data_IF_702996346626
#
_entry.id   IF_702996346626
#
_cell.length_a   1.000
_cell.length_b   1.000
_cell.length_c   1.000
_cell.angle_alpha   90.00
_cell.angle_beta   90.00
_cell.angle_gamma   90.00
#
_symmetry.space_group_name_H-M   'P 1'
#
loop_
_entity.id
_entity.type
_entity.pdbx_description
1 polymer ?
#
# COMPACT_ATOMS: atom_id res chain seq x y z
N UNK A 1 5.30 -40.74 -18.80
CA UNK A 1 6.01 -41.31 -18.07
C UNK A 1 7.65 -41.78 -18.15
N UNK A 2 8.27 -40.61 -18.54
CA UNK A 2 9.75 -40.91 -18.42
C UNK A 2 10.19 -39.65 -17.42
N UNK A 3 10.56 -39.86 -16.02
CA UNK A 3 10.85 -38.55 -15.60
C UNK A 3 12.30 -39.42 -15.24
N UNK A 4 13.34 -38.54 -15.84
CA UNK A 4 14.55 -38.39 -15.34
C UNK A 4 14.91 -38.23 -14.22
N UNK A 5 14.18 -37.23 -12.92
CA UNK A 5 14.04 -37.73 -11.47
C UNK A 5 13.79 -39.62 -10.94
N UNK A 6 13.22 -39.87 -11.47
CA UNK A 6 12.90 -41.32 -11.22
C UNK A 6 13.79 -42.19 -11.57
N UNK A 7 14.43 -42.02 -12.93
CA UNK A 7 15.61 -43.42 -13.03
C UNK A 7 16.85 -42.64 -12.42
N UNK A 8 17.31 -41.62 -11.77
CA UNK A 8 18.02 -41.31 -11.42
C UNK A 8 17.95 -41.99 -9.82
N UNK A 9 16.86 -41.63 -9.00
CA UNK A 9 16.42 -42.12 -7.70
C UNK A 9 16.59 -43.15 -7.85
N UNK A 10 16.84 -44.70 -8.45
CA UNK A 10 16.40 -45.84 -8.85
C UNK A 10 18.24 -46.81 -8.99
N UNK A 11 18.83 -45.50 -9.68
CA UNK A 11 20.46 -46.39 -10.28
C UNK A 11 21.08 -45.51 -8.84
N UNK A 12 21.13 -44.23 -8.03
CA UNK A 12 21.79 -43.16 -7.88
C UNK A 12 22.05 -44.27 -6.06
N UNK A 13 20.87 -44.14 -5.83
CA UNK A 13 20.37 -44.36 -4.27
C UNK A 13 20.96 -46.00 -3.58
N UNK A 14 21.34 -46.19 -4.60
CA UNK A 14 21.85 -47.60 -4.59
C UNK A 14 23.20 -48.04 -4.02
N UNK A 15 23.89 -46.81 -4.52
CA UNK A 15 25.17 -46.97 -4.50
C UNK A 15 26.01 -45.45 -4.00
N UNK A 16 25.19 -44.31 -2.94
CA UNK A 16 25.91 -43.73 -2.15
C UNK A 16 26.39 -44.06 -0.90
N UNK A 17 27.91 -44.28 -0.65
CA UNK A 17 28.68 -43.48 0.14
C UNK A 17 28.23 -42.33 0.93
N UNK A 18 28.32 -41.79 2.27
CA UNK A 18 27.75 -41.22 3.16
C UNK A 18 28.60 -39.68 2.38
N UNK A 19 29.55 -39.57 1.53
CA UNK A 19 30.38 -38.28 0.88
C UNK A 19 29.53 -37.78 -0.27
N UNK A 20 28.75 -38.36 -0.94
CA UNK A 20 27.99 -38.04 -2.12
C UNK A 20 26.69 -37.17 -1.94
N UNK A 21 26.40 -36.73 -0.74
CA UNK A 21 25.25 -35.79 -0.58
C UNK A 21 25.49 -34.51 -0.29
N UNK A 22 26.59 -34.30 -0.25
CA UNK A 22 26.73 -32.79 -0.05
C UNK A 22 27.52 -32.39 -1.91
N UNK A 23 28.07 -33.43 -2.66
CA UNK A 23 28.23 -33.08 -3.99
C UNK A 23 26.14 -32.84 -4.76
N UNK A 24 26.06 -33.84 -4.24
CA UNK A 24 24.11 -33.98 -4.88
C UNK A 24 23.55 -31.99 -4.27
N UNK A 25 23.60 -31.97 -3.12
CA UNK A 25 22.78 -30.57 -2.75
C UNK A 25 23.55 -29.29 -3.08
N UNK A 26 24.91 -29.37 -3.68
CA UNK A 26 25.94 -28.29 -4.15
C UNK A 26 25.33 -28.19 -5.80
N UNK A 27 25.49 -29.89 -6.74
CA UNK A 27 24.70 -29.79 -8.08
C UNK A 27 23.15 -29.36 -8.23
N UNK A 28 22.02 -29.71 -6.94
CA UNK A 28 20.95 -29.29 -6.97
C UNK A 28 20.67 -27.64 -6.87
N UNK A 29 21.73 -26.87 -5.82
CA UNK A 29 21.52 -25.83 -5.93
C UNK A 29 21.69 -24.77 -6.99
N UNK A 30 23.20 -25.41 -7.53
CA UNK A 30 23.51 -24.74 -8.72
C UNK A 30 22.87 -24.87 -10.08
N UNK A 31 22.05 -26.04 -10.60
CA UNK A 31 20.86 -26.25 -11.26
C UNK A 31 20.01 -25.38 -10.62
N UNK A 32 19.11 -24.83 -9.81
CA UNK A 32 17.93 -24.45 -8.61
C UNK A 32 18.99 -22.89 -9.68
N UNK A 33 19.97 -22.39 -9.52
CA UNK A 33 20.49 -20.92 -9.84
C UNK A 33 20.42 -20.73 -11.36
N UNK A 34 21.14 -21.75 -12.11
CA UNK A 34 20.80 -21.90 -13.54
C UNK A 34 19.54 -21.98 -13.99
N UNK A 35 18.22 -22.20 -13.47
CA UNK A 35 17.32 -22.40 -13.54
C UNK A 35 16.72 -20.92 -13.39
N UNK A 36 16.66 -20.38 -12.27
CA UNK A 36 16.71 -18.99 -11.81
C UNK A 36 16.91 -17.93 -13.09
N UNK A 37 18.24 -17.87 -13.33
CA UNK A 37 18.70 -17.26 -14.36
C UNK A 37 18.02 -17.45 -16.07
N UNK A 38 17.33 -19.09 -16.28
CA UNK A 38 17.27 -19.02 -17.39
C UNK A 38 15.41 -19.01 -17.60
N UNK A 39 14.80 -19.15 -16.63
CA UNK A 39 13.14 -19.08 -16.62
C UNK A 39 12.57 -17.52 -16.36
N UNK A 40 13.50 -16.50 -15.51
CA UNK A 40 13.43 -15.21 -15.36
C UNK A 40 12.16 -14.96 -14.40
N UNK A 41 11.78 -14.45 -13.41
CA UNK A 41 10.83 -14.26 -12.77
C UNK A 41 9.81 -13.22 -13.82
N UNK A 42 8.20 -13.91 -14.05
CA UNK A 42 7.83 -13.16 -14.75
C UNK A 42 7.55 -11.41 -14.43
N UNK A 43 7.74 -10.77 -15.47
CA UNK A 43 7.45 -9.18 -14.84
C UNK A 43 6.43 -9.01 -14.71
N UNK A 44 6.01 -8.27 -13.56
CA UNK A 44 5.03 -7.69 -13.08
C UNK A 44 4.77 -5.99 -13.08
N UNK A 45 4.02 -5.38 -13.87
CA UNK A 45 3.93 -4.13 -14.32
C UNK A 45 2.57 -3.74 -13.50
N UNK A 46 2.75 -2.82 -12.06
CA UNK A 46 1.87 -2.13 -11.58
C UNK A 46 2.19 -0.58 -12.57
N UNK A 47 0.80 -0.13 -12.91
CA UNK A 47 0.58 1.20 -13.03
C UNK A 47 -0.53 2.10 -12.34
N UNK A 48 0.40 3.41 -11.37
CA UNK A 48 -0.51 3.87 -10.65
C UNK A 48 -1.19 5.03 -11.14
N UNK A 49 -0.98 5.28 -11.95
CA UNK A 49 -2.40 6.07 -12.04
C UNK A 49 -3.69 5.25 -12.95
N UNK A 50 -3.25 4.08 -12.95
CA UNK A 50 -4.79 3.27 -13.82
C UNK A 50 -4.90 2.68 -12.89
N UNK A 51 -4.42 2.28 -11.56
CA UNK A 51 -4.63 0.71 -10.69
C UNK A 51 -4.84 -0.46 -11.10
N UNK A 52 -3.56 -0.60 -12.11
CA UNK A 52 -4.13 -1.78 -13.02
C UNK A 52 -2.47 -2.61 -12.68
N UNK A 53 -2.80 -3.91 -12.66
CA UNK A 53 -1.54 -5.04 -12.15
C UNK A 53 -1.90 -5.38 -13.80
N UNK A 54 -0.55 -5.43 -14.71
CA UNK A 54 -0.85 -6.16 -15.75
C UNK A 54 0.48 -7.18 -15.47
N UNK A 55 0.10 -8.55 -15.80
CA UNK A 55 1.22 -9.45 -15.60
C UNK A 55 1.47 -9.94 -17.17
N UNK A 56 2.91 -9.84 -16.98
CA UNK A 56 3.43 -10.41 -18.34
C UNK A 56 4.01 -11.64 -18.63
N UNK A 57 2.59 -12.51 -18.55
CA UNK A 57 2.90 -13.51 -18.55
C UNK A 57 2.30 -14.35 -19.30
N UNK A 58 3.21 -15.57 -20.15
CA UNK A 58 2.48 -16.45 -21.09
C UNK A 58 1.87 -17.24 -20.49
N UNK A 59 0.25 -17.66 -20.47
CA UNK A 59 -0.94 -18.43 -19.85
C UNK A 59 -0.07 -19.70 -20.76
N UNK A 60 -0.08 -20.77 -19.65
CA UNK A 60 0.55 -22.15 -19.81
C UNK A 60 1.92 -22.27 -20.43
N UNK A 61 2.64 -21.59 -20.44
CA UNK A 61 4.01 -22.30 -20.62
C UNK A 61 4.76 -21.53 -19.39
N UNK A 62 4.60 -20.54 -18.95
CA UNK A 62 5.15 -19.62 -17.87
C UNK A 62 4.44 -20.02 -16.84
N UNK A 63 2.82 -19.88 -16.44
CA UNK A 63 1.85 -20.23 -15.12
C UNK A 63 1.49 -21.67 -15.65
N UNK A 64 1.43 -22.39 -14.45
CA UNK A 64 0.92 -24.20 -15.16
C UNK A 64 -0.56 -23.51 -13.87
N UNK A 65 -1.62 -24.95 -14.04
CA UNK A 65 -2.50 -24.77 -13.05
C UNK A 65 -2.10 -25.45 -12.28
N UNK A 66 -2.69 -24.72 -10.73
CA UNK A 66 -1.90 -25.03 -9.24
C UNK A 66 -1.09 -23.98 -9.02
N UNK A 67 -0.47 -22.78 -9.94
CA UNK A 67 0.29 -21.36 -9.52
C UNK A 67 -0.17 -20.78 -9.13
N UNK A 68 -0.06 -20.01 -7.86
CA UNK A 68 -0.61 -19.39 -7.24
C UNK A 68 0.03 -17.59 -7.05
N UNK A 69 -0.51 -16.67 -7.72
CA UNK A 69 -0.46 -15.34 -8.05
C UNK A 69 -0.71 -14.62 -6.15
N UNK A 70 -0.03 -14.06 -5.96
CA UNK A 70 -0.15 -13.16 -4.28
C UNK A 70 0.59 -11.70 -4.14
N UNK A 71 -0.76 -10.88 -4.41
CA UNK A 71 -0.52 -9.28 -4.61
C UNK A 71 -1.56 -8.57 -3.34
N UNK A 72 -0.26 -8.03 -2.42
CA UNK A 72 -1.18 -7.09 -1.44
C UNK A 72 -1.12 -5.31 -2.16
N UNK A 73 -2.78 -5.51 -2.05
CA UNK A 73 -3.07 -4.10 -2.31
C UNK A 73 -4.70 -3.42 -1.58
N UNK A 74 -3.84 -2.00 -1.84
CA UNK A 74 -4.47 -1.27 -0.59
C UNK A 74 -5.80 -0.79 -1.92
N UNK A 75 -7.00 -1.12 -0.99
CA UNK A 75 -8.51 -0.51 -1.76
C UNK A 75 -9.06 0.65 -1.13
N UNK A 76 -8.98 1.87 -2.14
CA UNK A 76 -10.36 3.35 -1.82
C UNK A 76 -11.80 2.49 -1.35
N UNK A 77 -11.79 2.42 0.06
CA UNK A 77 -13.38 1.77 0.32
C UNK A 77 -14.31 2.66 -0.23
N UNK A 78 -15.33 2.19 -0.44
CA UNK A 78 -16.68 3.11 -1.07
C UNK A 78 -17.35 3.20 -0.04
N UNK A 79 -16.90 4.59 -0.05
CA UNK A 79 -18.18 5.53 2.07
C UNK A 79 -19.96 4.83 1.39
N UNK A 80 -20.14 4.98 0.67
CA UNK A 80 -21.97 4.75 0.61
C UNK A 80 -22.12 3.46 0.83
N UNK A 81 -21.24 2.55 0.95
CA UNK A 81 -20.98 0.95 1.46
C UNK A 81 -21.02 0.77 2.63
N UNK A 82 -19.49 1.22 3.35
CA UNK A 82 -19.50 1.76 4.46
C UNK A 82 -19.41 2.96 5.09
N UNK A 83 -20.83 3.05 5.45
CA UNK A 83 -21.02 4.56 6.19
C UNK A 83 -20.08 5.14 7.45
N UNK A 84 -19.50 4.00 8.44
CA UNK A 84 -18.86 4.11 8.86
C UNK A 84 -17.26 4.94 8.77
N UNK A 85 -17.11 4.96 7.37
CA UNK A 85 -16.01 6.41 7.33
C UNK A 85 -16.06 7.29 7.79
N UNK A 86 -17.48 7.61 7.85
CA UNK A 86 -17.55 8.83 8.06
C UNK A 86 -17.65 9.07 9.47
N UNK A 87 -17.74 8.10 10.42
CA UNK A 87 -17.66 7.84 11.84
C UNK A 87 -16.17 8.84 12.29
N UNK A 88 -15.04 8.26 11.49
CA UNK A 88 -14.00 8.63 11.98
C UNK A 88 -13.73 9.96 12.76
N UNK A 89 -12.85 10.05 13.61
CA UNK A 89 -12.74 11.28 14.37
C UNK A 89 -11.80 12.48 13.40
N UNK A 90 -11.05 12.05 12.95
CA UNK A 90 -10.26 12.60 12.22
C UNK A 90 -11.08 13.55 11.37
N UNK A 91 -11.72 13.20 10.65
CA UNK A 91 -12.75 13.14 9.58
C UNK A 91 -13.99 14.15 9.90
N UNK A 92 -13.99 13.90 11.19
CA UNK A 92 -15.12 14.85 12.08
C UNK A 92 -14.46 16.07 12.51
N UNK A 93 -13.15 15.95 13.16
CA UNK A 93 -12.46 17.04 13.24
C UNK A 93 -11.89 18.45 12.42
N UNK A 94 -11.53 17.30 11.77
CA UNK A 94 -11.03 18.20 9.76
C UNK A 94 -12.52 19.07 9.23
N UNK A 95 -13.64 18.35 9.50
CA UNK A 95 -14.35 18.90 8.47
C UNK A 95 -15.07 20.02 8.90
N UNK A 96 -14.98 19.85 10.73
CA UNK A 96 -16.11 21.07 11.61
C UNK A 96 -14.40 22.09 11.24
N UNK A 97 -13.46 22.06 11.59
CA UNK A 97 -12.18 23.45 11.41
C UNK A 97 -12.85 23.61 9.98
N UNK A 98 -13.03 22.78 8.46
CA UNK A 98 -13.19 23.64 7.57
C UNK A 98 -14.24 24.62 7.30
N UNK A 99 -15.55 24.04 8.15
CA UNK A 99 -16.74 24.63 8.64
C UNK A 99 -16.24 25.95 9.21
N UNK A 100 -15.33 25.65 10.61
CA UNK A 100 -15.51 26.93 11.16
C UNK A 100 -14.80 27.97 10.23
N UNK A 101 -13.25 27.40 9.34
CA UNK A 101 -12.50 28.60 8.67
C UNK A 101 -13.35 29.00 7.62
N UNK A 102 -14.58 28.50 6.87
CA UNK A 102 -15.61 29.26 5.87
C UNK A 102 -16.12 30.36 6.56
N UNK A 103 -16.87 30.14 7.86
CA UNK A 103 -17.51 31.03 8.66
C UNK A 103 -16.86 32.15 8.88
N UNK A 104 -15.63 31.96 9.30
CA UNK A 104 -14.37 33.14 9.79
C UNK A 104 -14.46 34.17 8.40
N UNK A 105 -14.17 33.24 7.35
CA UNK A 105 -14.08 33.94 5.93
C UNK A 105 -15.48 34.69 5.53
N UNK A 106 -16.61 33.99 6.22
CA UNK A 106 -17.86 35.01 5.07
C UNK A 106 -17.67 35.64 6.21
N UNK A 107 -17.52 35.83 7.85
CA UNK A 107 -17.61 36.88 8.89
C UNK A 107 -16.21 38.42 8.80
N UNK A 108 -15.25 37.51 8.04
CA UNK A 108 -14.34 39.09 7.85
C UNK A 108 -14.81 39.91 6.78
N UNK A 109 -16.25 39.36 5.58
CA UNK A 109 -16.55 40.08 4.84
C UNK A 109 -17.44 41.31 5.52
N UNK A 110 -18.13 41.27 6.55
CA UNK A 110 -19.02 41.89 7.33
C UNK A 110 -17.92 42.59 8.38
N UNK A 111 -16.78 42.65 8.57
CA UNK A 111 -16.09 43.26 9.39
C UNK A 111 -16.72 44.95 9.42
N UNK A 112 -16.08 45.66 10.57
CA UNK A 112 -16.82 46.90 10.85
C UNK A 112 -18.63 47.35 10.33
N UNK A 113 -19.24 46.14 10.57
CA UNK A 113 -20.77 46.16 10.60
C UNK A 113 -20.88 46.23 12.27
N UNK A 114 -21.46 47.19 12.71
CA UNK A 114 -22.30 47.23 14.10
C UNK A 114 -23.36 46.71 14.13
N UNK A 115 -23.92 45.64 14.87
CA UNK A 115 -24.87 44.84 14.88
C UNK A 115 -25.62 45.68 16.11
N UNK A 116 -27.16 45.89 16.48
CA UNK A 116 -27.91 46.23 17.09
C UNK A 116 -27.58 45.94 18.62
N UNK A 117 -27.00 46.43 19.31
CA UNK A 117 -26.60 46.58 20.71
C UNK A 117 -24.90 46.71 21.08
N UNK A 118 -24.28 47.13 19.96
CA UNK A 118 -22.65 47.60 20.16
C UNK A 118 -21.75 46.45 19.66
N UNK A 119 -22.14 45.17 19.70
CA UNK A 119 -21.15 44.02 19.10
C UNK A 119 -20.91 44.24 17.95
N UNK A 120 -19.29 44.03 17.65
CA UNK A 120 -18.88 43.94 16.41
C UNK A 120 -18.25 42.41 16.09
N UNK A 121 -18.09 41.30 14.76
CA UNK A 121 -18.33 40.28 14.64
C UNK A 121 -16.70 40.65 14.54
N UNK A 122 -16.03 39.63 15.42
CA UNK A 122 -14.73 39.37 15.43
C UNK A 122 -14.49 38.13 14.35
N UNK A 123 -14.67 38.44 12.93
CA UNK A 123 -14.53 36.97 11.93
C UNK A 123 -13.05 37.12 11.80
N UNK A 124 -12.13 37.57 12.12
CA UNK A 124 -10.46 37.36 11.87
C UNK A 124 -10.01 36.65 12.51
N UNK A 125 -10.49 36.95 14.31
CA UNK A 125 -9.99 35.60 15.26
C UNK A 125 -10.62 34.13 15.23
N UNK A 126 -11.97 34.17 14.33
CA UNK A 126 -12.21 33.04 14.10
C UNK A 126 -11.40 31.94 12.54
N UNK A 127 -11.24 32.75 12.06
CA UNK A 127 -10.37 32.48 11.07
C UNK A 127 -8.59 31.75 11.18
N UNK A 128 -8.32 32.93 11.92
CA UNK A 128 -6.93 32.73 12.37
C UNK A 128 -6.76 31.19 13.18
N UNK A 129 -7.70 31.29 14.12
CA UNK A 129 -8.30 29.93 15.31
C UNK A 129 -8.73 28.79 14.45
N UNK A 130 -9.19 28.47 13.61
CA UNK A 130 -9.24 27.74 12.64
C UNK A 130 -8.72 27.36 11.34
N UNK A 131 -7.18 28.16 11.49
CA UNK A 131 -6.32 27.82 10.76
C UNK A 131 -5.26 27.03 11.28
N UNK A 132 -5.14 27.77 12.14
CA UNK A 132 -3.79 27.34 14.05
C UNK A 132 -4.42 25.61 14.30
N UNK A 133 -6.44 25.41 14.03
CA UNK A 133 -6.68 24.01 14.18
C UNK A 133 -6.38 23.01 13.30
N UNK A 134 -6.61 23.56 11.98
CA UNK A 134 -6.52 22.83 11.05
C UNK A 134 -5.23 22.21 10.69
N UNK A 135 -3.59 23.36 11.19
CA UNK A 135 -2.50 23.00 10.80
C UNK A 135 -1.89 21.61 11.67
N UNK A 136 -2.69 21.84 13.10
CA UNK A 136 -2.63 20.83 14.36
C UNK A 136 -3.13 19.97 14.07
N UNK A 137 -4.55 19.40 13.56
CA UNK A 137 -4.82 18.02 12.85
C UNK A 137 -4.17 17.74 11.82
N UNK A 138 -3.76 18.49 10.68
CA UNK A 138 -2.57 17.93 9.93
C UNK A 138 -1.64 17.47 10.23
N UNK A 139 -0.70 18.18 11.07
CA UNK A 139 0.51 17.63 11.81
C UNK A 139 0.39 16.12 12.90
N UNK A 140 -1.03 15.77 13.43
CA UNK A 140 -1.14 15.13 14.22
C UNK A 140 -1.84 13.64 13.23
N UNK A 141 -1.94 14.11 11.52
CA UNK A 141 -2.38 12.89 10.92
C UNK A 141 -1.11 12.26 10.66
N UNK A 142 -0.42 13.67 9.86
CA UNK A 142 1.12 12.87 9.18
C UNK A 142 1.90 11.88 10.73
N UNK A 143 1.57 12.52 11.43
CA UNK A 143 2.58 11.49 13.29
C UNK A 143 1.88 10.04 13.05
N UNK A 144 0.72 9.88 12.75
CA UNK A 144 -0.28 8.75 13.21
C UNK A 144 -0.93 7.79 12.42
N UNK A 145 -0.60 8.35 11.17
CA UNK A 145 -0.88 7.83 9.70
C UNK A 145 0.18 7.43 8.59
N UNK A 146 1.25 7.75 8.56
CA UNK A 146 2.42 7.88 8.25
C UNK A 146 2.89 6.60 8.63
N UNK A 147 2.79 5.98 7.18
CA UNK A 147 3.53 4.02 7.53
C UNK A 147 4.87 4.16 7.48
N UNK A 148 5.31 3.22 8.32
CA UNK A 148 7.03 3.27 8.73
C UNK A 148 7.83 3.60 7.41
N UNK A 149 8.48 4.64 7.21
CA UNK A 149 9.43 4.70 5.61
C UNK A 149 9.53 2.97 5.55
N UNK A 150 9.19 2.33 4.51
CA UNK A 150 9.22 1.02 4.21
C UNK A 150 10.93 1.00 3.73
N UNK A 151 11.80 0.87 4.93
CA UNK A 151 13.61 0.50 4.50
C UNK A 151 13.40 -0.93 3.52
N UNK A 152 12.79 -0.41 2.02
CA UNK A 152 12.46 -1.18 1.09
C UNK A 152 14.43 -1.34 0.49
N UNK A 153 15.06 -1.93 1.38
CA UNK A 153 16.45 -2.30 0.92
C UNK A 153 16.08 -3.07 0.04
N UNK A 154 15.96 -2.69 -1.18
CA UNK A 154 16.19 -3.68 -2.41
C UNK A 154 17.74 -2.78 -3.02
#
# INVERSE_FOLDING_TARGET
MFSVKYQFALNEMYRMPGGALTGYAMGQQHLSMINEMFTGKPLLRFNRHTDRLHLDVEWGTDVLIDDWVVVECDQIIDPETYSDVYSDLFLKRYTTALIKKQWGQNMIKFDGLQLPGGVTLNGRALFDDASAELEKIEEEVQLKYELPIDFAVG
#
